data_IF_438920117061
#
_entry.id   IF_438920117061
#
_cell.length_a   1.000
_cell.length_b   1.000
_cell.length_c   1.000
_cell.angle_alpha   90.00
_cell.angle_beta   90.00
_cell.angle_gamma   90.00
#
_symmetry.space_group_name_H-M   'P 1'
#
loop_
_entity.id
_entity.type
_entity.pdbx_description
1 polymer ?
#
# COMPACT_ATOMS: atom_id res chain seq x y z
N UNK A 1 -18.77 -10.13 18.08
CA UNK A 1 -19.38 -9.01 16.64
C UNK A 1 -18.93 -9.64 15.62
N UNK A 2 -19.27 -8.84 14.22
CA UNK A 2 -19.42 -9.41 13.23
C UNK A 2 -18.49 -8.05 12.59
N UNK A 3 -18.03 -7.87 11.48
CA UNK A 3 -17.43 -6.80 10.40
C UNK A 3 -18.70 -5.92 10.36
N UNK A 4 -18.32 -4.96 10.45
CA UNK A 4 -19.36 -3.76 10.29
C UNK A 4 -19.86 -4.03 8.13
N UNK A 5 -19.19 -4.35 7.92
CA UNK A 5 -19.28 -3.96 6.53
C UNK A 5 -18.35 -5.04 5.36
N UNK A 6 -18.84 -5.75 4.45
CA UNK A 6 -18.49 -6.95 3.92
C UNK A 6 -17.03 -5.93 2.90
N UNK A 7 -17.06 -4.67 2.55
CA UNK A 7 -16.47 -4.09 1.50
C UNK A 7 -14.73 -3.47 2.49
N UNK A 8 -13.62 -4.66 2.11
CA UNK A 8 -12.62 -4.54 2.88
C UNK A 8 -11.45 -3.40 2.10
N UNK A 9 -10.73 -2.29 2.44
CA UNK A 9 -10.07 -1.79 1.93
C UNK A 9 -8.53 -2.15 2.31
N UNK A 10 -8.28 -2.41 3.67
CA UNK A 10 -6.97 -2.13 3.74
C UNK A 10 -6.81 -2.95 5.25
N UNK A 11 -5.65 -3.88 5.32
CA UNK A 11 -5.40 -4.50 7.06
C UNK A 11 -4.12 -4.35 7.55
N UNK A 12 -3.52 -3.87 8.78
CA UNK A 12 -2.47 -3.55 9.09
C UNK A 12 -2.77 -4.18 10.62
N UNK A 13 -1.39 -4.66 11.24
CA UNK A 13 -0.85 -4.96 11.90
C UNK A 13 -0.56 -4.04 13.05
N UNK A 14 -1.25 -3.78 14.08
CA UNK A 14 -0.73 -2.67 15.36
C UNK A 14 0.35 -3.24 16.17
N UNK A 15 0.87 -2.48 17.21
CA UNK A 15 1.98 -2.88 18.35
C UNK A 15 1.49 -4.00 19.17
N UNK A 16 0.28 -4.18 19.54
CA UNK A 16 -0.48 -4.91 20.38
C UNK A 16 -0.77 -6.75 19.75
N UNK A 17 -0.38 -6.57 18.36
CA UNK A 17 -1.30 -7.55 17.49
C UNK A 17 -2.40 -7.82 17.01
N UNK A 18 -3.01 -6.56 17.07
CA UNK A 18 -4.14 -6.23 16.62
C UNK A 18 -4.68 -5.64 15.30
N UNK A 19 -5.60 -6.15 14.43
CA UNK A 19 -5.82 -5.88 12.97
C UNK A 19 -6.41 -4.66 12.76
N UNK A 20 -5.71 -3.19 12.48
CA UNK A 20 -6.48 -2.07 12.11
C UNK A 20 -7.32 -2.75 10.53
N UNK A 21 -8.31 -3.06 10.65
CA UNK A 21 -9.25 -3.22 9.49
C UNK A 21 -10.18 -1.89 8.51
N UNK A 22 -9.35 -1.22 7.69
CA UNK A 22 -10.47 -0.59 6.61
C UNK A 22 -11.69 -0.75 6.24
N UNK A 23 -12.87 -0.89 6.83
CA UNK A 23 -13.80 -1.33 5.98
C UNK A 23 -14.88 0.06 5.06
N UNK A 24 -15.58 -0.39 3.94
CA UNK A 24 -16.73 0.52 3.48
C UNK A 24 -17.06 1.76 4.46
N UNK A 25 -17.09 1.73 6.17
CA UNK A 25 -18.08 2.82 6.78
C UNK A 25 -17.25 2.80 7.96
N UNK A 26 -15.46 2.51 7.65
CA UNK A 26 -14.97 3.14 8.68
C UNK A 26 -13.82 2.11 8.95
N UNK A 27 -12.94 2.58 9.81
CA UNK A 27 -11.87 1.37 10.92
C UNK A 27 -12.65 0.55 12.05
N UNK A 28 -12.16 -0.24 11.60
CA UNK A 28 -12.62 -1.51 12.77
C UNK A 28 -11.01 -2.38 13.22
N UNK A 29 -11.35 -2.19 14.86
CA UNK A 29 -9.97 -2.93 15.25
C UNK A 29 -10.64 -4.62 15.44
N UNK A 30 -9.88 -5.63 15.13
CA UNK A 30 -10.20 -7.53 15.10
C UNK A 30 -8.96 -7.04 16.47
N UNK A 31 -9.30 -7.62 17.50
CA UNK A 31 -8.60 -8.01 18.63
C UNK A 31 -8.31 -9.93 18.31
N UNK A 32 -7.03 -9.95 18.27
CA UNK A 32 -6.60 -11.57 18.05
C UNK A 32 -6.63 -12.23 19.13
N UNK A 33 -6.40 -11.60 20.55
CA UNK A 33 -6.83 -12.45 21.62
C UNK A 33 -7.73 -12.99 22.12
N UNK A 34 -8.87 -11.93 22.10
CA UNK A 34 -10.35 -12.40 22.46
C UNK A 34 -11.64 -12.32 21.11
N UNK A 35 -10.62 -12.72 20.04
CA UNK A 35 -11.30 -12.78 18.43
C UNK A 35 -12.42 -11.99 18.41
N UNK A 36 -12.47 -10.38 19.00
CA UNK A 36 -13.62 -10.12 18.93
C UNK A 36 -13.45 -8.64 18.46
N UNK A 37 -14.48 -8.16 17.47
CA UNK A 37 -14.45 -6.53 16.72
C UNK A 37 -14.81 -5.49 17.65
N UNK A 38 -13.72 -4.25 17.50
CA UNK A 38 -13.56 -3.48 18.68
C UNK A 38 -14.29 -2.10 17.22
N UNK A 39 -15.41 -1.65 17.47
CA UNK A 39 -15.88 -0.74 16.50
C UNK A 39 -15.73 0.64 17.39
N UNK A 40 -15.49 0.67 18.57
CA UNK A 40 -15.43 1.77 19.03
C UNK A 40 -14.05 2.74 18.96
N UNK A 41 -13.37 2.28 17.94
CA UNK A 41 -11.96 3.40 17.01
C UNK A 41 -12.25 4.70 17.40
N UNK A 42 -13.37 5.47 16.93
CA UNK A 42 -13.98 6.52 17.68
C UNK A 42 -13.64 7.62 18.92
N UNK A 43 -14.29 6.45 19.60
CA UNK A 43 -13.52 7.04 21.42
C UNK A 43 -12.33 6.49 21.91
N UNK A 44 -11.29 5.56 21.17
CA UNK A 44 -10.25 5.51 21.76
C UNK A 44 -8.99 6.70 20.67
N UNK A 45 -9.48 7.19 19.44
CA UNK A 45 -8.91 8.15 18.97
C UNK A 45 -9.04 9.42 19.90
N UNK A 46 -10.09 9.71 20.39
CA UNK A 46 -10.79 10.73 21.11
C UNK A 46 -9.55 11.14 22.64
N UNK A 47 -9.41 9.42 23.13
CA UNK A 47 -8.76 9.64 24.35
C UNK A 47 -7.06 9.85 24.48
N UNK A 48 -6.82 9.23 23.16
CA UNK A 48 -5.58 9.47 22.89
C UNK A 48 -5.13 11.11 22.29
N UNK A 49 -6.38 12.34 22.26
CA UNK A 49 -6.25 13.34 21.41
C UNK A 49 -6.29 13.54 20.15
N UNK A 50 -6.89 12.37 19.23
CA UNK A 50 -7.07 12.97 18.05
C UNK A 50 -8.50 13.15 17.45
N UNK A 51 -9.33 14.26 17.03
CA UNK A 51 -10.46 14.44 16.92
C UNK A 51 -10.08 14.30 15.18
N UNK A 52 -11.49 13.32 15.17
CA UNK A 52 -11.74 12.84 14.17
C UNK A 52 -11.62 11.36 12.79
N UNK A 53 -11.93 10.96 12.13
CA UNK A 53 -12.29 10.00 11.77
C UNK A 53 -11.15 10.06 10.73
N UNK A 54 -9.88 8.86 10.83
CA UNK A 54 -8.55 8.81 9.64
C UNK A 54 -9.50 8.43 8.23
N UNK A 55 -8.46 8.84 7.00
CA UNK A 55 -8.76 8.66 6.18
C UNK A 55 -7.85 7.48 6.08
N UNK A 56 -6.56 7.83 6.15
CA UNK A 56 -5.77 6.60 6.26
C UNK A 56 -5.20 6.47 7.63
N UNK A 57 -4.76 4.87 7.98
CA UNK A 57 -4.25 4.45 8.85
C UNK A 57 -2.76 4.20 8.70
N UNK A 58 -1.72 3.93 9.33
CA UNK A 58 0.22 3.47 8.33
C UNK A 58 0.08 3.12 9.72
N UNK A 59 0.83 1.85 9.98
CA UNK A 59 1.86 1.14 10.91
C UNK A 59 3.04 1.10 10.55
N UNK A 60 3.91 1.97 11.26
CA UNK A 60 5.72 1.90 10.47
C UNK A 60 6.37 0.30 10.87
N UNK A 61 7.78 0.74 10.80
CA UNK A 61 8.30 -0.94 11.65
C UNK A 61 9.14 -0.91 12.73
N UNK A 62 8.67 0.48 13.46
CA UNK A 62 8.75 0.67 14.95
C UNK A 62 7.43 0.74 15.79
N UNK A 63 6.44 0.02 14.48
CA UNK A 63 5.16 0.16 15.41
C UNK A 63 4.33 1.68 15.94
N UNK A 64 4.82 2.13 14.97
CA UNK A 64 4.27 3.97 15.87
C UNK A 64 3.22 3.50 14.50
N UNK A 65 2.34 4.42 15.27
CA UNK A 65 0.74 4.63 14.58
C UNK A 65 0.83 6.14 13.89
N UNK A 66 0.69 6.15 12.16
CA UNK A 66 0.41 7.09 11.56
C UNK A 66 -0.96 7.81 10.73
N UNK A 67 -1.77 8.50 11.51
CA UNK A 67 -3.33 9.15 11.11
C UNK A 67 -3.64 10.57 10.40
N UNK A 68 -3.55 9.80 9.02
CA UNK A 68 -3.97 11.13 8.33
C UNK A 68 -5.61 11.33 8.38
N UNK A 69 -5.76 12.38 8.97
CA UNK A 69 -7.38 13.18 9.26
C UNK A 69 -7.40 14.14 7.69
N UNK A 70 -8.41 13.81 7.18
CA UNK A 70 -8.69 14.74 5.92
C UNK A 70 -8.83 16.19 6.28
N UNK A 71 -8.28 17.36 5.94
CA UNK A 71 -8.44 18.44 5.77
C UNK A 71 -7.87 19.24 7.63
N UNK A 72 -7.68 18.15 7.83
CA UNK A 72 -6.12 18.76 9.21
C UNK A 72 -4.76 18.34 9.26
N UNK A 73 -4.50 17.43 8.53
CA UNK A 73 -3.05 16.74 8.20
C UNK A 73 -2.72 15.50 8.85
N UNK A 74 -1.81 15.19 9.49
CA UNK A 74 -1.36 13.90 10.21
C UNK A 74 -0.75 13.99 11.77
N UNK A 75 -1.54 12.85 12.03
CA UNK A 75 -0.58 12.80 13.79
C UNK A 75 0.06 11.33 13.95
N UNK A 76 1.03 11.40 14.39
CA UNK A 76 2.01 10.68 14.56
C UNK A 76 1.75 10.03 16.30
N UNK A 77 1.11 8.73 16.51
CA UNK A 77 1.30 7.94 17.89
C UNK A 77 2.03 7.28 18.05
N UNK A 78 3.25 7.32 19.47
CA UNK A 78 4.16 6.52 19.20
C UNK A 78 3.52 6.03 20.83
N UNK A 79 2.97 3.94 20.85
CA UNK A 79 2.62 3.72 21.57
C UNK A 79 3.40 3.50 22.60
N UNK A 80 4.71 3.07 22.92
CA UNK A 80 5.41 2.89 23.97
C UNK A 80 5.63 4.37 24.69
N UNK A 81 5.88 5.64 24.42
CA UNK A 81 5.65 6.52 25.18
C UNK A 81 4.28 7.13 25.62
N UNK A 82 3.39 6.44 24.74
CA UNK A 82 2.27 7.27 24.82
C UNK A 82 2.05 8.75 24.42
N UNK A 83 2.72 9.18 23.61
CA UNK A 83 3.19 10.76 23.12
C UNK A 83 2.04 10.78 21.51
N UNK A 84 2.04 12.03 20.68
CA UNK A 84 0.63 12.19 20.61
C UNK A 84 1.74 13.31 19.51
N UNK A 85 1.65 13.02 18.61
CA UNK A 85 2.50 14.48 17.61
C UNK A 85 1.22 14.76 16.29
N UNK A 86 1.21 16.08 16.55
CA UNK A 86 0.39 16.50 15.34
C UNK A 86 1.22 17.37 14.46
N UNK A 87 0.96 17.02 13.25
CA UNK A 87 1.65 17.64 12.02
C UNK A 87 0.67 17.99 10.97
N UNK A 88 0.17 19.14 11.26
CA UNK A 88 -1.04 19.86 10.75
C UNK A 88 -0.94 20.98 9.62
N UNK A 89 -1.95 21.25 8.97
CA UNK A 89 -1.92 21.64 7.54
C UNK A 89 -1.28 23.50 8.13
N UNK A 90 -2.54 23.92 8.74
CA UNK A 90 -2.21 25.03 9.19
C UNK A 90 -1.87 25.32 10.08
N UNK A 91 -0.26 24.65 10.42
CA UNK A 91 0.83 25.44 11.38
C UNK A 91 1.85 25.00 10.26
N UNK A 92 1.90 25.35 8.93
CA UNK A 92 2.36 24.94 8.12
C UNK A 92 3.71 23.78 8.28
N UNK A 93 3.73 22.77 8.95
CA UNK A 93 4.32 21.53 9.14
C UNK A 93 4.40 20.48 8.07
N UNK A 94 3.03 20.85 7.32
CA UNK A 94 2.41 20.13 6.36
C UNK A 94 1.94 21.35 5.03
N UNK A 95 2.73 20.92 3.94
CA UNK A 95 1.64 20.90 2.77
C UNK A 95 0.19 20.71 2.75
N UNK A 96 -0.70 21.71 2.44
CA UNK A 96 -1.72 21.35 2.32
C UNK A 96 -2.44 20.33 0.99
N UNK A 97 -3.52 19.57 0.87
CA UNK A 97 -3.62 18.72 0.20
C UNK A 97 -4.23 17.64 0.78
N UNK A 98 -5.15 17.09 -0.21
CA UNK A 98 -5.41 15.36 0.18
C UNK A 98 -4.11 14.53 0.14
N UNK A 99 -4.11 13.72 0.91
CA UNK A 99 -3.25 12.85 1.36
C UNK A 99 -3.61 11.33 0.89
N UNK A 100 -3.06 10.85 0.06
CA UNK A 100 -3.87 9.14 -0.80
C UNK A 100 -3.13 7.83 -0.14
N UNK A 101 -1.96 8.11 0.00
CA UNK A 101 -1.33 6.95 1.11
C UNK A 101 0.34 7.76 1.85
N UNK A 102 0.52 6.50 2.47
CA UNK A 102 1.96 7.09 3.33
C UNK A 102 1.96 5.48 3.82
N UNK A 103 3.56 5.74 3.47
CA UNK A 103 4.68 4.88 3.37
C UNK A 103 5.73 4.80 4.40
N UNK A 104 6.72 3.64 4.35
CA UNK A 104 8.18 4.28 5.60
C UNK A 104 9.32 3.98 4.08
N UNK A 105 10.25 4.45 4.24
CA UNK A 105 11.57 4.54 2.99
C UNK A 105 12.76 4.96 4.29
N UNK A 106 14.01 4.61 3.57
CA UNK A 106 15.11 4.46 4.46
C UNK A 106 15.48 5.81 5.10
N UNK A 107 14.84 7.26 4.63
CA UNK A 107 14.93 8.38 4.74
C UNK A 107 14.08 8.98 5.83
N UNK A 108 12.58 8.14 5.90
CA UNK A 108 11.78 8.60 6.82
C UNK A 108 10.28 8.74 6.47
N UNK A 109 8.84 9.35 6.61
CA UNK A 109 8.06 8.42 6.61
C UNK A 109 7.80 9.22 5.03
N UNK A 110 6.98 8.69 3.56
CA UNK A 110 6.98 9.47 2.50
C UNK A 110 4.95 9.45 2.97
N UNK A 111 4.83 10.74 1.93
CA UNK A 111 3.09 11.32 2.08
C UNK A 111 3.23 11.23 0.38
N UNK A 112 1.97 11.42 0.17
CA UNK A 112 1.93 11.12 -1.70
C UNK A 112 0.49 12.23 -1.57
N UNK A 113 0.35 12.85 -1.96
CA UNK A 113 -0.59 13.87 -2.60
C UNK A 113 -1.76 13.22 -3.70
N UNK A 114 -2.61 13.50 -3.92
CA UNK A 114 -3.48 14.05 -4.99
C UNK A 114 -3.50 14.49 -6.09
N UNK A 115 -1.94 14.91 -6.19
CA UNK A 115 -1.57 15.86 -7.11
C UNK A 115 -0.51 15.42 -7.63
N UNK A 116 -0.18 14.30 -7.06
CA UNK A 116 1.62 13.57 -7.24
C UNK A 116 2.75 14.22 -6.17
N UNK A 117 2.39 14.98 -5.59
CA UNK A 117 3.52 15.55 -4.62
C UNK A 117 4.24 14.50 -3.27
N UNK A 118 5.26 14.69 -3.45
CA UNK A 118 5.85 13.64 -2.46
C UNK A 118 6.63 14.20 -0.99
N UNK A 119 6.52 13.95 -0.29
CA UNK A 119 6.63 14.64 1.20
C UNK A 119 7.64 13.76 1.82
N UNK A 120 8.88 13.74 2.23
CA UNK A 120 9.37 13.10 3.31
C UNK A 120 9.45 13.42 4.92
N UNK A 121 9.31 13.25 5.78
CA UNK A 121 9.14 13.81 7.14
C UNK A 121 10.45 12.71 7.41
N UNK A 122 11.37 13.48 8.03
CA UNK A 122 12.30 12.67 9.18
C UNK A 122 11.28 12.16 10.49
N UNK A 123 11.70 11.02 11.01
CA UNK A 123 11.37 10.15 11.78
C UNK A 123 11.55 10.23 13.10
N UNK A 124 13.00 11.30 13.44
CA UNK A 124 13.37 12.35 14.69
C UNK A 124 12.90 13.25 14.84
N UNK A 125 12.92 14.13 13.66
CA UNK A 125 12.20 15.38 13.97
C UNK A 125 11.15 15.93 13.79
N UNK A 126 10.22 15.06 13.11
CA UNK A 126 9.01 15.44 12.46
C UNK A 126 8.67 16.18 11.62
N UNK A 127 10.08 16.69 10.98
CA UNK A 127 9.92 17.71 10.41
C UNK A 127 10.38 17.52 8.55
N UNK A 128 9.61 18.13 7.68
CA UNK A 128 9.93 18.00 6.09
C UNK A 128 11.50 17.80 5.73
N UNK A 129 11.76 16.65 5.01
CA UNK A 129 13.51 16.49 5.25
C UNK A 129 13.57 16.79 3.65
N UNK A 130 12.89 16.37 3.07
CA UNK A 130 12.43 16.60 1.28
C UNK A 130 11.22 17.04 1.04
N UNK A 131 11.10 17.62 -0.63
CA UNK A 131 9.59 17.46 -0.84
C UNK A 131 9.91 17.28 -2.37
N UNK A 132 9.07 16.99 -3.18
CA UNK A 132 8.78 16.43 -4.99
C UNK A 132 7.66 17.24 -5.40
N UNK A 133 8.05 18.23 -6.25
CA UNK A 133 6.68 18.61 -7.24
C UNK A 133 6.48 18.21 -8.34
N UNK A 134 7.60 17.82 -8.91
CA UNK A 134 8.17 17.87 -10.52
C UNK A 134 6.74 16.73 -10.90
N UNK A 135 6.27 16.13 -10.38
CA UNK A 135 5.25 15.47 -10.88
C UNK A 135 4.23 16.38 -10.89
N UNK A 136 3.56 17.64 -10.14
CA UNK A 136 2.76 18.09 -10.13
C UNK A 136 2.52 19.23 -11.57
N UNK A 137 4.17 19.26 -11.95
CA UNK A 137 4.27 20.13 -13.32
C UNK A 137 3.73 19.02 -14.25
N UNK A 138 4.10 17.98 -13.79
CA UNK A 138 3.87 16.82 -15.75
C UNK A 138 2.45 16.60 -15.58
N UNK A 139 2.01 16.20 -14.69
CA UNK A 139 0.04 15.37 -14.81
C UNK A 139 -0.42 17.35 -15.27
N UNK A 140 0.00 18.54 -14.99
CA UNK A 140 -0.88 19.67 -14.77
C UNK A 140 -1.68 19.61 -13.55
N UNK A 141 -1.76 21.10 -13.43
CA UNK A 141 -2.43 21.08 -11.60
C UNK A 141 -4.35 20.84 -11.54
N UNK A 142 -4.50 20.79 -12.93
CA UNK A 142 -6.12 19.78 -12.86
C UNK A 142 -6.14 18.57 -12.64
N UNK A 143 -5.36 17.77 -12.84
CA UNK A 143 -5.60 16.30 -12.52
C UNK A 143 -5.01 15.76 -11.11
N UNK A 144 -6.25 14.99 -10.60
CA UNK A 144 -5.98 14.63 -9.45
C UNK A 144 -5.74 13.13 -9.39
N UNK A 145 -5.67 12.36 -8.35
CA UNK A 145 -5.80 11.02 -8.54
C UNK A 145 -5.37 10.67 -7.12
N UNK A 146 -5.61 9.30 -7.02
CA UNK A 146 -5.14 8.61 -5.95
C UNK A 146 -4.17 7.94 -6.59
N UNK A 147 -2.84 8.24 -5.70
CA UNK A 147 -1.64 7.30 -5.81
C UNK A 147 -1.45 6.32 -4.50
N UNK A 148 -1.00 5.80 -5.26
CA UNK A 148 -0.29 4.34 -4.27
C UNK A 148 0.83 4.50 -4.20
N UNK A 149 2.09 3.70 -3.10
CA UNK A 149 3.23 4.18 -2.91
C UNK A 149 3.60 2.61 -3.02
N UNK A 150 4.70 2.23 -3.14
CA UNK A 150 5.68 0.88 -3.07
C UNK A 150 7.19 1.72 -2.29
N UNK A 151 7.85 1.04 -1.71
CA UNK A 151 9.70 1.15 -1.55
C UNK A 151 9.69 -0.18 -2.04
N UNK A 152 10.87 -0.31 -2.97
CA UNK A 152 11.46 -1.59 -2.75
C UNK A 152 12.76 -1.87 -2.01
N UNK A 153 13.81 -2.78 -1.85
CA UNK A 153 14.73 -2.96 -0.66
C UNK A 153 16.00 -1.73 -1.41
N UNK A 154 15.73 -1.96 -2.65
CA UNK A 154 16.95 -0.62 -3.10
C UNK A 154 16.79 0.88 -2.67
N UNK A 155 15.63 0.81 -2.12
CA UNK A 155 15.20 2.23 -1.39
C UNK A 155 14.68 3.10 -2.91
N UNK A 156 14.51 2.30 -3.97
CA UNK A 156 13.01 3.48 -4.43
C UNK A 156 11.96 3.48 -4.71
N UNK A 157 11.52 4.29 -4.79
CA UNK A 157 10.09 4.93 -4.49
C UNK A 157 9.25 4.68 -5.87
N UNK A 158 8.64 3.64 -5.80
CA UNK A 158 7.15 3.17 -6.87
C UNK A 158 5.70 4.01 -6.36
N UNK A 159 5.83 5.07 -7.38
CA UNK A 159 4.22 5.57 -7.47
C UNK A 159 3.63 5.35 -8.77
N UNK A 160 2.21 4.99 -8.42
CA UNK A 160 1.64 4.51 -9.10
C UNK A 160 -0.16 5.06 -9.34
N UNK A 161 -0.77 5.10 -10.25
CA UNK A 161 -2.24 5.43 -9.90
C UNK A 161 -2.84 5.23 -11.46
N UNK A 162 -4.41 5.44 -11.48
CA UNK A 162 -4.52 5.13 -12.95
C UNK A 162 -4.34 5.78 -14.09
N UNK A 163 -3.56 7.17 -13.40
CA UNK A 163 -2.96 7.73 -15.05
C UNK A 163 -1.43 7.89 -15.18
N UNK A 164 -0.76 6.14 -14.48
CA UNK A 164 0.43 5.70 -14.70
C UNK A 164 1.83 5.52 -13.64
N UNK A 165 2.43 5.04 -13.75
CA UNK A 165 3.64 4.94 -13.09
C UNK A 165 4.89 5.10 -13.25
N UNK A 166 5.80 5.86 -12.12
CA UNK A 166 6.59 6.39 -11.99
C UNK A 166 7.51 5.91 -11.24
N UNK A 167 9.25 6.09 -10.95
CA UNK A 167 9.98 5.37 -9.92
C UNK A 167 11.20 6.77 -9.63
N UNK A 168 11.19 7.15 -8.03
CA UNK A 168 11.96 8.33 -8.29
C UNK A 168 12.76 7.49 -7.11
N UNK A 169 14.51 7.66 -7.10
CA UNK A 169 15.24 7.42 -5.95
C UNK A 169 15.40 8.28 -5.46
N UNK A 170 15.56 8.38 -3.92
CA UNK A 170 15.58 9.42 -3.46
C UNK A 170 17.17 9.65 -2.98
N UNK A 171 17.73 8.66 -3.38
CA UNK A 171 19.52 8.97 -2.95
C UNK A 171 20.63 10.11 -4.22
N UNK A 172 19.74 9.47 -5.25
CA UNK A 172 19.73 10.25 -6.70
C UNK A 172 18.99 11.44 -7.06
N UNK A 173 18.57 11.66 -6.05
CA UNK A 173 17.09 12.93 -6.60
C UNK A 173 16.51 13.03 -7.83
N UNK A 174 16.62 12.21 -8.33
CA UNK A 174 15.87 11.87 -9.49
C UNK A 174 15.03 10.57 -9.86
N UNK A 175 13.69 10.99 -11.02
CA UNK A 175 13.13 10.10 -11.48
C UNK A 175 13.68 9.04 -12.07
N UNK A 176 13.85 7.94 -12.11
CA UNK A 176 14.42 6.73 -13.29
C UNK A 176 13.02 6.76 -14.51
N UNK A 177 13.09 7.68 -15.18
CA UNK A 177 12.69 7.24 -16.13
C UNK A 177 12.99 6.23 -17.46
N UNK A 178 14.12 5.49 -17.16
CA UNK A 178 14.24 4.23 -17.95
C UNK A 178 12.95 3.34 -17.88
N UNK A 179 13.05 2.90 -16.05
CA UNK A 179 12.05 1.67 -15.36
C UNK A 179 11.07 2.36 -16.06
N UNK A 180 10.26 3.56 -15.51
CA UNK A 180 8.85 3.87 -16.61
C UNK A 180 8.68 3.96 -17.43
N UNK A 181 9.73 3.92 -18.50
CA UNK A 181 9.72 3.74 -19.80
C UNK A 181 9.62 1.86 -20.47
N UNK A 182 10.59 1.26 -19.53
CA UNK A 182 10.23 -0.16 -20.09
C UNK A 182 8.68 -0.50 -19.55
N UNK A 183 8.11 -0.06 -18.71
CA UNK A 183 6.75 -0.82 -17.77
C UNK A 183 5.96 -0.25 -18.89
N UNK A 184 5.99 1.14 -19.12
CA UNK A 184 4.73 1.88 -20.74
C UNK A 184 4.78 1.21 -21.63
N UNK A 185 5.75 0.71 -22.25
CA UNK A 185 5.80 -0.09 -23.84
C UNK A 185 5.44 -1.12 -23.39
N UNK A 186 5.26 -2.02 -22.18
CA UNK A 186 4.71 -3.41 -22.63
C UNK A 186 3.18 -3.06 -21.93
N UNK A 187 2.53 -2.59 -20.88
CA UNK A 187 1.67 -2.32 -20.57
C UNK A 187 0.60 -1.50 -21.04
N UNK A 188 -0.30 -1.30 -21.43
CA UNK A 188 -1.15 -0.04 -22.08
C UNK A 188 -2.53 0.22 -20.51
N UNK A 189 -2.38 -0.44 -19.85
CA UNK A 189 -2.97 -0.62 -18.89
C UNK A 189 -2.66 -0.03 -17.49
N UNK A 190 -4.04 0.17 -16.39
CA UNK A 190 -3.37 1.31 -15.47
C UNK A 190 -2.86 -0.02 -14.54
N UNK A 191 -1.92 0.91 -13.68
CA UNK A 191 -1.25 -0.47 -12.44
C UNK A 191 -2.05 -0.15 -11.54
N UNK A 192 -2.83 -1.85 -10.67
CA UNK A 192 -3.04 -1.61 -9.74
C UNK A 192 -2.40 -1.81 -8.06
N UNK A 193 -1.11 -2.67 -8.59
CA UNK A 193 -0.39 -3.45 -7.37
C UNK A 193 0.87 -3.02 -7.79
N UNK A 194 2.05 -3.12 -6.98
CA UNK A 194 3.22 -3.15 -7.32
C UNK A 194 4.02 -4.31 -5.62
N UNK A 195 4.62 -5.11 -6.06
CA UNK A 195 5.42 -5.51 -5.12
C UNK A 195 6.66 -6.00 -5.59
N UNK A 196 7.75 -6.61 -4.31
CA UNK A 196 8.68 -6.88 -4.99
C UNK A 196 9.37 -8.51 -4.18
N UNK A 197 9.56 -9.53 -5.00
CA UNK A 197 9.83 -10.74 -4.22
C UNK A 197 11.40 -11.05 -3.74
N UNK A 198 11.60 -11.83 -3.26
CA UNK A 198 12.74 -11.84 -2.43
C UNK A 198 14.06 -11.26 -3.17
N UNK A 199 14.18 -12.36 -4.55
CA UNK A 199 14.82 -12.74 -5.61
C UNK A 199 14.96 -11.19 -6.03
N UNK A 200 14.46 -10.10 -5.47
CA UNK A 200 14.73 -8.70 -5.66
C UNK A 200 13.70 -8.05 -6.92
N UNK A 201 13.12 -8.69 -8.02
CA UNK A 201 12.27 -8.65 -8.69
C UNK A 201 11.45 -8.45 -8.53
N UNK A 202 10.65 -7.17 -9.57
CA UNK A 202 9.32 -6.50 -9.22
C UNK A 202 8.20 -6.85 -9.95
N UNK A 203 7.51 -7.11 -9.26
CA UNK A 203 6.06 -7.59 -9.67
C UNK A 203 4.98 -6.64 -9.62
N UNK A 204 4.44 -6.46 -11.07
CA UNK A 204 3.61 -5.19 -11.11
C UNK A 204 2.28 -5.76 -11.91
N UNK A 205 0.87 -5.78 -11.03
CA UNK A 205 -0.27 -6.00 -11.22
C UNK A 205 -1.14 -5.10 -12.14
N UNK A 206 -1.41 -5.84 -13.12
CA UNK A 206 -2.07 -4.67 -13.56
C UNK A 206 -4.09 -4.93 -13.99
N UNK A 207 -4.42 -3.95 -14.56
CA UNK A 207 -6.24 -3.98 -14.86
C UNK A 207 -5.98 -4.73 -16.23
N UNK A 208 -6.52 -6.23 -16.76
CA UNK A 208 -6.31 -7.03 -17.69
C UNK A 208 -4.98 -7.36 -18.07
N UNK A 209 -4.13 -7.00 -18.38
CA UNK A 209 -2.69 -7.54 -18.57
C UNK A 209 -2.40 -8.54 -17.47
N UNK A 210 -2.81 -9.03 -16.44
CA UNK A 210 -2.01 -9.63 -15.77
C UNK A 210 -0.78 -9.14 -14.82
N UNK A 211 0.90 -10.22 -15.17
CA UNK A 211 1.50 -9.54 -14.48
C UNK A 211 2.32 -8.95 -15.10
N UNK A 212 3.53 -8.28 -14.98
CA UNK A 212 4.90 -8.05 -15.78
C UNK A 212 5.96 -8.14 -14.15
N UNK A 213 6.37 -8.98 -13.99
CA UNK A 213 7.94 -9.32 -13.67
C UNK A 213 8.73 -8.64 -14.41
N UNK A 214 9.38 -7.87 -13.45
CA UNK A 214 10.69 -6.72 -13.53
C UNK A 214 12.21 -7.30 -13.46
N UNK A 215 13.05 -7.35 -13.45
CA UNK A 215 14.19 -7.79 -13.13
C UNK A 215 15.02 -6.03 -13.28
N UNK A 216 14.98 -5.60 -12.24
CA UNK A 216 15.73 -4.08 -12.27
C UNK A 216 17.00 -4.12 -12.84
N UNK A 217 18.15 -4.98 -12.55
CA UNK A 217 19.51 -5.30 -13.01
C UNK A 217 19.31 -5.31 -14.54
N UNK A 218 18.35 -6.48 -15.00
CA UNK A 218 18.70 -6.51 -16.14
C UNK A 218 17.83 -5.78 -17.51
N UNK A 219 16.61 -5.24 -17.29
CA UNK A 219 15.65 -4.69 -17.70
C UNK A 219 14.77 -5.80 -18.49
N UNK A 220 14.96 -7.10 -18.07
CA UNK A 220 14.35 -7.97 -18.52
C UNK A 220 12.97 -8.28 -17.93
N UNK A 221 11.31 -8.32 -18.71
CA UNK A 221 10.23 -8.30 -17.77
C UNK A 221 9.46 -9.84 -18.33
N UNK A 222 9.17 -10.84 -17.93
CA UNK A 222 8.87 -11.23 -18.05
C UNK A 222 6.93 -11.55 -17.23
N UNK A 223 5.99 -11.62 -18.41
CA UNK A 223 4.51 -11.73 -18.18
C UNK A 223 4.52 -13.45 -17.88
N UNK A 224 3.15 -12.71 -16.97
CA UNK A 224 2.31 -13.55 -16.55
C UNK A 224 0.67 -13.21 -16.42
N UNK A 225 0.32 -14.33 -17.26
CA UNK A 225 -1.32 -13.85 -17.79
C UNK A 225 -2.40 -15.22 -17.26
N UNK A 226 -3.61 -15.42 -17.52
CA UNK A 226 -4.52 -16.36 -17.27
C UNK A 226 -4.37 -17.06 -19.09
N UNK A 227 -4.20 -18.25 -18.62
CA UNK A 227 -4.77 -19.42 -20.07
C UNK A 227 -5.91 -20.02 -19.89
N UNK A 228 -7.10 -19.85 -20.83
CA UNK A 228 -8.02 -20.59 -20.71
C UNK A 228 -7.74 -22.07 -20.64
N UNK A 229 -8.14 -22.77 -19.83
CA UNK A 229 -7.77 -24.12 -19.56
C UNK A 229 -6.80 -24.32 -19.05
N UNK A 230 -5.90 -23.84 -18.72
CA UNK A 230 -4.48 -23.87 -17.92
C UNK A 230 -4.94 -23.28 -16.18
N UNK A 231 -5.25 -24.48 -15.40
CA UNK A 231 -5.77 -24.00 -13.90
C UNK A 231 -4.36 -23.88 -12.84
N UNK A 232 -2.70 -23.59 -13.58
CA UNK A 232 -1.91 -23.16 -12.98
C UNK A 232 -1.60 -21.96 -13.87
N UNK A 233 -2.15 -21.22 -14.40
CA UNK A 233 -2.02 -20.01 -15.03
C UNK A 233 -2.38 -18.93 -14.12
N UNK A 234 -2.11 -17.72 -13.72
CA UNK A 234 -3.27 -16.44 -12.97
C UNK A 234 -4.66 -16.88 -13.51
N UNK A 235 -5.36 -16.54 -12.16
CA UNK A 235 -6.75 -16.80 -12.28
C UNK A 235 -7.81 -15.41 -13.22
N UNK A 236 -7.16 -14.83 -12.95
CA UNK A 236 -7.90 -13.35 -13.64
C UNK A 236 -6.84 -12.48 -13.80
N UNK A 237 -6.95 -11.72 -15.35
CA UNK A 237 -5.71 -10.94 -16.01
C UNK A 237 -5.88 -9.17 -15.33
N UNK A 238 -6.98 -9.08 -14.23
CA UNK A 238 -7.24 -7.94 -13.61
C UNK A 238 -6.72 -8.65 -12.14
N UNK A 239 -5.23 -7.77 -11.56
CA UNK A 239 -4.91 -8.16 -10.93
C UNK A 239 -4.98 -6.58 -9.53
N UNK A 240 -5.72 -7.38 -8.50
CA UNK A 240 -6.17 -5.89 -7.59
C UNK A 240 -5.14 -5.71 -6.58
N UNK A 241 -4.38 -6.93 -6.32
CA UNK A 241 -2.89 -6.74 -5.13
C UNK A 241 -2.21 -7.59 -5.30
N UNK A 242 -1.30 -7.34 -4.80
CA UNK A 242 0.49 -8.24 -4.88
C UNK A 242 0.81 -8.21 -3.36
N UNK A 243 1.24 -9.29 -2.65
CA UNK A 243 1.75 -9.16 -1.24
C UNK A 243 2.82 -10.83 -1.09
N UNK A 244 3.74 -10.54 -0.44
CA UNK A 244 5.11 -11.00 -0.30
C UNK A 244 4.85 -11.87 0.61
N UNK A 245 4.87 -13.12 1.15
CA UNK A 245 4.91 -13.75 2.53
C UNK A 245 5.92 -13.91 3.62
N UNK A 246 6.14 -14.29 4.73
CA UNK A 246 7.33 -14.35 5.18
C UNK A 246 8.02 -15.88 4.71
N UNK A 247 7.20 -16.34 4.03
CA UNK A 247 7.68 -18.13 2.88
C UNK A 247 7.84 -17.67 1.95
N UNK A 248 8.21 -16.45 1.18
CA UNK A 248 8.73 -16.27 0.17
C UNK A 248 7.24 -16.93 -0.82
N UNK A 249 6.62 -17.16 -0.56
CA UNK A 249 5.04 -17.08 -1.18
C UNK A 249 4.37 -15.92 -1.55
N UNK A 250 4.40 -15.42 -3.23
CA UNK A 250 3.74 -14.21 -3.82
C UNK A 250 2.42 -14.65 -4.08
N UNK A 251 1.26 -14.35 -3.35
CA UNK A 251 -0.14 -14.14 -3.04
C UNK A 251 -0.70 -13.08 -4.38
N UNK A 252 -1.52 -13.23 -4.74
CA UNK A 252 -2.45 -12.52 -6.13
C UNK A 252 -3.61 -12.56 -5.75
N UNK A 253 -3.85 -11.57 -5.23
CA UNK A 253 -5.53 -10.92 -5.05
C UNK A 253 -6.25 -10.79 -6.72
N UNK A 254 -6.96 -11.40 -7.20
CA UNK A 254 -7.57 -11.01 -8.45
C UNK A 254 -9.49 -10.35 -8.27
N UNK A 255 -9.39 -9.86 -9.35
CA UNK A 255 -10.70 -9.27 -9.50
C UNK A 255 -11.81 -10.19 -9.83
N UNK A 256 -13.09 -10.33 -8.89
CA UNK A 256 -13.91 -12.17 -8.73
C UNK A 256 -13.56 -12.68 -9.32
N UNK A 257 -12.19 -13.40 -9.13
CA UNK A 257 -11.84 -14.78 -8.91
C UNK A 257 -10.54 -15.29 -8.19
N UNK A 258 -11.18 -14.47 -6.78
CA UNK A 258 -10.22 -14.96 -5.87
C UNK A 258 -8.84 -15.10 -5.74
N UNK A 259 -7.74 -15.91 -5.25
CA UNK A 259 -6.53 -15.46 -4.88
C UNK A 259 -5.74 -16.77 -5.63
N UNK A 260 -4.65 -16.63 -6.54
CA UNK A 260 -3.45 -17.07 -6.81
C UNK A 260 -2.41 -16.87 -6.35
N UNK A 261 -1.66 -17.55 -5.81
CA UNK A 261 -0.20 -18.06 -5.37
C UNK A 261 0.45 -18.33 -5.79
N UNK A 262 2.13 -17.69 -5.84
CA UNK A 262 3.29 -18.62 -6.31
C UNK A 262 4.38 -18.45 -5.79
N UNK A 263 5.07 -19.52 -5.43
CA UNK A 263 6.04 -20.36 -4.90
C UNK A 263 6.93 -21.13 -5.80
N UNK A 264 8.34 -20.43 -5.76
CA UNK A 264 9.27 -21.32 -6.64
C UNK A 264 9.84 -22.55 -6.20
N UNK A 265 9.62 -22.88 -5.29
CA UNK A 265 9.67 -24.56 -4.42
C UNK A 265 8.56 -25.17 -4.95
N UNK A 266 7.15 -24.16 -4.79
CA UNK A 266 6.10 -25.30 -5.11
C UNK A 266 6.23 -25.34 -6.74
N UNK A 267 6.74 -24.50 -7.38
CA UNK A 267 6.70 -25.11 -9.10
C UNK A 267 5.02 -24.54 -9.61
N UNK A 268 3.99 -23.90 -9.17
CA UNK A 268 3.15 -23.16 -9.64
C UNK A 268 1.61 -22.19 -8.93
N UNK A 269 1.31 -21.94 -9.78
CA UNK A 269 0.34 -20.91 -9.21
C UNK A 269 -0.77 -22.13 -8.56
N UNK A 270 -1.06 -22.17 -7.15
CA UNK A 270 -2.12 -22.76 -7.06
C UNK A 270 -3.57 -21.43 -7.10
N UNK A 271 -4.44 -21.70 -6.72
CA UNK A 271 -5.82 -21.18 -6.65
C UNK A 271 -7.11 -21.65 -5.89
N UNK A 272 -7.48 -20.49 -5.05
CA UNK A 272 -9.10 -21.39 -4.84
C UNK A 272 -9.86 -19.89 -5.04
N UNK A 273 -10.95 -19.91 -4.72
CA UNK A 273 -12.26 -19.04 -5.04
C UNK A 273 -12.57 -19.03 -4.11
N UNK A 274 -12.57 -17.73 -3.43
CA UNK A 274 -12.88 -17.51 -2.08
C UNK A 274 -13.36 -15.57 -2.29
N UNK A 275 -13.93 -15.27 -3.16
CA UNK A 275 -14.41 -13.92 -3.82
C UNK A 275 -13.65 -12.67 -4.18
N UNK A 276 -13.64 -11.86 -4.49
CA UNK A 276 -12.50 -10.35 -4.77
C UNK A 276 -11.69 -10.02 -3.89
N UNK A 277 -10.39 -10.08 -3.54
CA UNK A 277 -9.61 -9.81 -3.41
C UNK A 277 -9.57 -8.23 -2.91
N UNK A 278 -9.19 -8.01 -1.70
CA UNK A 278 -8.79 -6.16 -1.84
C UNK A 278 -7.61 -5.76 -1.25
N UNK A 279 -7.50 -6.73 -0.28
CA UNK A 279 -5.92 -6.49 0.61
C UNK A 279 -5.63 -8.08 1.36
N UNK A 280 -4.17 -8.21 1.17
CA UNK A 280 -3.66 -9.10 1.81
C UNK A 280 -2.63 -8.10 3.15
N UNK A 281 -2.65 -9.59 3.90
CA UNK A 281 -1.74 -9.31 5.12
C UNK A 281 -1.04 -10.19 5.76
N UNK A 282 0.04 -10.46 6.56
CA UNK A 282 1.11 -11.31 7.22
C UNK A 282 0.76 -11.03 9.00
N UNK A 283 0.10 -12.45 9.37
CA UNK A 283 0.57 -11.79 10.83
C UNK A 283 1.38 -12.52 11.52
N UNK A 284 2.32 -12.05 13.03
CA UNK A 284 3.63 -12.37 13.45
C UNK A 284 3.31 -13.51 13.39
N UNK A 285 2.29 -14.88 13.21
CA UNK A 285 2.29 -15.69 13.54
C UNK A 285 1.90 -16.92 12.35
N UNK A 286 1.99 -15.80 11.81
CA UNK A 286 2.25 -16.12 9.56
C UNK A 286 1.10 -16.75 9.51
N UNK A 287 -0.20 -16.68 10.11
CA UNK A 287 -1.39 -16.55 8.63
C UNK A 287 -1.78 -15.45 7.98
N UNK A 288 -2.18 -15.70 6.68
CA UNK A 288 -2.57 -14.74 5.80
C UNK A 288 -3.89 -13.98 5.66
N UNK A 289 -4.43 -13.07 6.19
CA UNK A 289 -5.15 -12.28 6.25
C UNK A 289 -5.61 -11.66 5.08
N UNK A 290 -7.11 -12.20 4.63
CA UNK A 290 -7.57 -11.84 3.23
C UNK A 290 -8.50 -10.81 3.38
N UNK A 291 -8.61 -9.47 2.66
CA UNK A 291 -9.92 -8.76 2.75
C UNK A 291 -10.41 -9.20 1.82
N UNK A 292 -12.05 -9.71 1.85
CA UNK A 292 -12.19 -10.34 0.49
C UNK A 292 -13.72 -8.97 0.37
N UNK A 293 -13.88 -9.08 -0.98
CA UNK A 293 -15.64 -7.98 -1.18
C UNK A 293 -16.63 -8.81 -1.62
N UNK A 294 -17.55 -9.26 -1.10
CA UNK A 294 -18.68 -10.29 -1.53
C UNK A 294 -19.74 -9.26 -2.70
#
# INVERSE_FOLDING_TARGET
ASLPDNYIKSIQEDYKGNLWILTGVGYVIYNSESETFDREVHAWLCEVGIDGTPALVYIDHNKNMWFYIKGKGCYLYIPESQLLYPLLFNTHQLPEGDITDIVECSKGILLVYNTGRLVCLDTRTNEIKWQQDDLVGELGTDKQGIFTLFVDRDNDIWMYSPLGIWVYNPEQEKWLSWLTNIIKRRSHNMVRAVSQDKQGRIWIGTDQDGIDILDKKTGEVRQLRNKAGDERSLQNNTVMVLYEDSSETMWVGTYKKGISYFNECAFKFGAEYIGDISCIEEDKEGYVWLGIND
#
